data_IF_980097949947
#
_entry.id   IF_980097949947
#
_cell.length_a   1.000
_cell.length_b   1.000
_cell.length_c   1.000
_cell.angle_alpha   90.00
_cell.angle_beta   90.00
_cell.angle_gamma   90.00
#
_symmetry.space_group_name_H-M   'P 1'
#
loop_
_entity.id
_entity.type
_entity.pdbx_description
1 polymer ?
#
# COMPACT_ATOMS: atom_id res chain seq x y z
N UNK A 1 33.79 -35.79 25.77
CA UNK A 1 32.96 -36.05 24.20
C UNK A 1 32.08 -35.97 23.88
N UNK A 2 31.10 -34.90 24.06
CA UNK A 2 29.25 -34.68 23.84
C UNK A 2 28.97 -34.04 22.89
N UNK A 3 28.39 -35.20 21.88
CA UNK A 3 28.14 -34.88 20.17
C UNK A 3 26.74 -34.30 20.37
N UNK A 4 26.00 -32.99 20.58
CA UNK A 4 25.27 -32.76 20.79
C UNK A 4 25.02 -32.25 18.53
N UNK A 5 23.91 -32.87 18.54
CA UNK A 5 23.31 -33.62 17.07
C UNK A 5 22.00 -32.91 17.08
N UNK A 6 22.27 -30.81 17.01
CA UNK A 6 21.10 -30.20 16.53
C UNK A 6 20.89 -30.53 15.27
N UNK A 7 19.69 -30.86 15.07
CA UNK A 7 19.02 -31.16 13.70
C UNK A 7 18.91 -29.62 13.61
N UNK A 8 19.85 -28.81 13.01
CA UNK A 8 19.61 -27.54 12.22
C UNK A 8 17.85 -27.66 11.29
N UNK A 9 16.94 -27.44 11.50
CA UNK A 9 15.92 -27.30 10.45
C UNK A 9 15.93 -26.42 9.53
N UNK A 10 16.89 -26.82 8.69
CA UNK A 10 17.31 -25.79 7.65
C UNK A 10 15.99 -25.54 6.53
N UNK A 11 14.93 -24.59 6.93
CA UNK A 11 14.24 -24.34 6.17
C UNK A 11 14.84 -23.59 4.89
N UNK A 12 14.78 -22.80 3.92
CA UNK A 12 15.68 -22.37 3.21
C UNK A 12 15.06 -20.60 3.98
N UNK A 13 15.96 -20.16 3.68
CA UNK A 13 16.41 -18.58 4.39
C UNK A 13 15.24 -17.58 3.83
N UNK A 14 14.45 -16.92 4.41
CA UNK A 14 13.59 -16.26 3.29
C UNK A 14 14.27 -15.37 2.77
N UNK A 15 14.50 -14.81 1.53
CA UNK A 15 14.50 -13.71 1.04
C UNK A 15 14.05 -12.60 1.25
N UNK A 16 14.54 -11.36 1.23
CA UNK A 16 13.97 -10.22 1.45
C UNK A 16 12.92 -9.76 1.15
N UNK A 17 12.33 -10.16 -0.06
CA UNK A 17 10.92 -9.67 -0.25
C UNK A 17 10.04 -10.61 0.75
N UNK A 18 10.73 -11.76 0.65
CA UNK A 18 9.53 -13.09 1.48
C UNK A 18 9.56 -12.25 2.87
N UNK A 19 10.77 -11.73 3.65
CA UNK A 19 10.49 -11.18 4.68
C UNK A 19 9.47 -10.09 5.11
N UNK A 20 9.78 -9.36 3.76
CA UNK A 20 8.79 -8.21 3.86
C UNK A 20 7.14 -8.47 3.32
N UNK A 21 7.15 -9.41 2.74
CA UNK A 21 5.85 -9.71 2.48
C UNK A 21 5.19 -10.44 4.47
N UNK A 22 6.27 -11.31 5.00
CA UNK A 22 5.86 -12.16 6.03
C UNK A 22 5.70 -10.99 7.14
N UNK A 23 5.91 -9.92 7.30
CA UNK A 23 6.11 -9.09 8.15
C UNK A 23 4.18 -8.41 7.89
N UNK A 24 3.92 -8.36 6.65
CA UNK A 24 2.54 -8.03 6.38
C UNK A 24 1.62 -9.12 6.42
N UNK A 25 1.59 -10.40 6.63
CA UNK A 25 0.78 -11.69 7.28
C UNK A 25 0.33 -11.72 8.51
N UNK A 26 1.27 -10.73 9.52
CA UNK A 26 1.38 -10.62 10.69
C UNK A 26 0.06 -10.12 11.16
N UNK A 27 -1.25 -10.88 11.95
CA UNK A 27 -2.59 -10.17 12.09
C UNK A 27 -2.49 -10.20 13.84
N UNK A 28 -2.01 -8.90 14.49
CA UNK A 28 -2.11 -8.77 15.73
C UNK A 28 -3.20 -9.33 16.42
N UNK A 29 -4.11 -9.46 16.23
CA UNK A 29 -5.46 -10.42 16.55
C UNK A 29 -5.35 -11.34 16.72
N UNK A 30 -4.58 -12.54 15.35
CA UNK A 30 -4.37 -14.26 16.09
C UNK A 30 -3.47 -14.40 16.30
N UNK A 31 -2.03 -13.69 16.21
CA UNK A 31 -0.95 -13.91 16.40
C UNK A 31 -0.23 -13.37 17.53
N UNK A 32 -1.08 -12.58 18.51
CA UNK A 32 -0.37 -11.72 19.55
C UNK A 32 0.37 -12.60 20.67
N UNK A 33 0.46 -13.86 20.58
CA UNK A 33 1.04 -14.92 21.80
C UNK A 33 2.51 -15.13 20.95
N UNK A 34 2.50 -15.71 19.22
CA UNK A 34 3.78 -15.68 18.78
C UNK A 34 4.64 -14.68 18.56
N UNK A 35 4.25 -13.30 18.39
CA UNK A 35 5.06 -12.12 18.62
C UNK A 35 5.62 -12.02 20.39
N UNK A 36 5.14 -12.31 21.35
CA UNK A 36 5.71 -12.32 22.12
C UNK A 36 7.08 -13.22 22.71
N UNK A 37 7.13 -14.53 22.04
CA UNK A 37 7.90 -15.55 21.86
C UNK A 37 8.98 -14.93 21.06
N UNK A 38 8.69 -14.56 19.99
CA UNK A 38 10.17 -13.95 19.49
C UNK A 38 10.56 -12.53 19.30
N UNK A 39 10.02 -12.30 20.26
CA UNK A 39 10.38 -10.36 21.04
C UNK A 39 10.89 -10.98 21.78
N UNK A 40 10.45 -11.95 22.83
CA UNK A 40 11.27 -12.10 23.93
C UNK A 40 12.55 -13.14 23.83
N UNK A 41 12.92 -13.39 23.02
CA UNK A 41 14.12 -14.15 22.66
C UNK A 41 15.57 -13.25 21.95
N UNK A 42 14.46 -11.80 21.68
CA UNK A 42 15.77 -10.93 21.11
C UNK A 42 15.54 -9.66 22.54
N UNK A 43 14.70 -9.29 23.23
CA UNK A 43 14.90 -8.29 24.09
C UNK A 43 14.38 -8.57 25.75
N UNK A 44 15.25 -8.93 26.25
CA UNK A 44 15.61 -9.39 27.95
C UNK A 44 15.54 -7.44 28.45
N UNK A 45 13.84 -6.69 28.94
CA UNK A 45 13.89 -5.89 29.58
C UNK A 45 12.70 -5.18 28.78
N UNK A 46 11.30 -5.02 29.57
CA UNK A 46 10.47 -4.52 29.96
C UNK A 46 8.73 -5.43 30.16
N UNK A 47 8.22 -4.90 31.15
CA UNK A 47 7.10 -5.80 31.53
C UNK A 47 5.68 -5.16 31.21
N UNK A 48 5.16 -5.70 31.14
CA UNK A 48 3.18 -5.68 31.27
C UNK A 48 2.28 -6.12 30.22
N UNK A 49 1.50 -7.07 29.83
CA UNK A 49 0.04 -6.57 29.97
C UNK A 49 -0.79 -6.27 29.15
N UNK A 50 -1.94 -7.46 29.02
CA UNK A 50 -2.50 -7.59 27.71
C UNK A 50 -3.77 -6.36 27.63
N UNK A 51 -3.68 -6.11 26.59
CA UNK A 51 -4.83 -5.91 25.18
C UNK A 51 -4.17 -6.37 23.65
N UNK A 52 -4.90 -5.75 22.98
CA UNK A 52 -4.15 -6.15 21.25
C UNK A 52 -3.64 -4.35 21.09
N UNK A 53 -2.25 -4.88 21.88
CA UNK A 53 -1.23 -3.56 21.91
C UNK A 53 -0.99 -2.55 21.36
N UNK A 54 -1.42 -1.41 21.32
CA UNK A 54 -0.94 0.14 20.69
C UNK A 54 0.53 -0.90 19.87
N UNK A 55 1.34 -0.97 21.34
CA UNK A 55 3.04 -1.61 20.91
C UNK A 55 2.93 -2.97 19.60
N UNK A 56 2.30 -3.44 19.37
CA UNK A 56 2.22 -4.32 18.68
C UNK A 56 2.11 -3.90 17.20
N UNK A 57 1.35 -3.26 16.71
CA UNK A 57 1.04 -2.31 15.27
C UNK A 57 2.62 -1.52 15.32
N UNK A 58 2.50 -0.84 16.45
CA UNK A 58 3.82 -0.43 16.60
C UNK A 58 5.21 -0.96 15.93
N UNK A 59 5.56 -2.10 16.63
CA UNK A 59 6.53 -2.81 16.29
C UNK A 59 5.96 -3.24 14.96
N UNK A 60 5.14 -4.06 14.28
CA UNK A 60 5.25 -4.37 12.96
C UNK A 60 5.75 -3.28 12.17
N UNK A 61 5.27 -2.01 12.10
CA UNK A 61 5.36 -0.50 11.88
C UNK A 61 6.81 -0.23 11.99
N UNK A 62 7.37 -0.43 12.79
CA UNK A 62 8.75 -0.30 12.88
C UNK A 62 10.21 -1.72 12.29
N UNK A 63 9.70 -2.29 12.24
CA UNK A 63 9.87 -3.82 11.81
C UNK A 63 9.94 -3.66 10.20
N UNK A 64 8.80 -2.78 9.28
CA UNK A 64 8.71 -2.34 8.50
C UNK A 64 9.68 -1.30 7.81
N UNK A 65 9.65 -0.40 8.84
CA UNK A 65 10.66 0.65 8.03
C UNK A 65 12.10 0.97 8.47
N UNK A 66 12.77 -0.52 9.46
CA UNK A 66 13.97 -0.73 9.26
C UNK A 66 14.09 -1.81 7.82
N UNK A 67 13.68 -2.61 7.49
CA UNK A 67 13.45 -2.63 5.77
C UNK A 67 13.83 -1.63 4.79
N UNK A 68 13.65 -0.74 4.95
CA UNK A 68 14.05 0.43 4.58
C UNK A 68 14.78 1.12 4.70
N UNK A 69 15.35 0.92 5.95
CA UNK A 69 16.84 1.87 5.97
C UNK A 69 18.07 0.76 5.73
N UNK A 70 17.44 -0.68 5.43
CA UNK A 70 18.79 -1.22 4.73
C UNK A 70 18.57 -1.68 3.20
N UNK A 71 19.21 -0.36 2.51
CA UNK A 71 18.64 0.22 1.02
C UNK A 71 19.70 -0.69 0.16
N UNK A 72 20.69 -1.46 0.55
CA UNK A 72 21.25 -2.80 0.27
C UNK A 72 20.82 -3.89 -0.02
N UNK A 73 19.66 -4.05 0.49
CA UNK A 73 19.05 -5.55 0.94
C UNK A 73 17.60 -5.34 0.11
N UNK A 74 17.40 -4.12 0.55
CA UNK A 74 15.78 -3.82 0.41
C UNK A 74 16.06 -2.93 -0.57
N UNK A 75 16.21 -3.24 -2.05
CA UNK A 75 16.11 -2.44 -3.15
C UNK A 75 14.74 -2.21 -4.13
N UNK A 76 15.04 -1.24 -5.16
CA UNK A 76 13.71 -0.86 -5.57
C UNK A 76 13.17 -2.15 -6.03
N UNK A 77 13.89 -3.28 -6.78
CA UNK A 77 13.44 -4.47 -7.33
C UNK A 77 12.79 -5.51 -6.40
N UNK A 78 13.89 -5.94 -5.13
CA UNK A 78 12.95 -6.74 -3.81
C UNK A 78 11.50 -5.84 -3.60
N UNK A 79 11.37 -4.92 -3.30
CA UNK A 79 10.37 -4.14 -3.10
C UNK A 79 9.06 -3.86 -4.00
N UNK A 80 9.72 -4.04 -5.12
CA UNK A 80 8.46 -4.49 -6.51
C UNK A 80 7.95 -5.63 -6.58
N UNK A 81 8.89 -6.56 -6.28
CA UNK A 81 8.41 -7.58 -6.15
C UNK A 81 7.46 -8.33 -4.85
N UNK A 82 7.87 -7.67 -3.65
CA UNK A 82 7.14 -7.82 -2.24
C UNK A 82 6.02 -7.29 -2.78
N UNK A 83 5.63 -6.03 -3.29
CA UNK A 83 4.53 -4.97 -3.21
C UNK A 83 3.53 -6.26 -4.19
N UNK A 84 3.99 -6.34 -6.06
CA UNK A 84 3.41 -7.51 -6.46
C UNK A 84 2.61 -8.48 -5.98
N UNK A 85 3.13 -9.32 -5.17
CA UNK A 85 3.07 -10.58 -4.10
C UNK A 85 1.65 -10.03 -3.62
N UNK A 86 2.09 -8.94 -2.62
CA UNK A 86 0.78 -8.83 -1.67
C UNK A 86 -0.41 -8.26 -2.16
N UNK A 87 0.11 -7.28 -3.20
CA UNK A 87 -1.41 -6.47 -3.64
C UNK A 87 -2.57 -7.83 -4.25
N UNK A 88 -1.79 -9.29 -4.32
CA UNK A 88 -2.93 -10.26 -4.85
C UNK A 88 -3.58 -10.86 -3.75
N UNK A 89 -3.11 -10.91 -2.49
CA UNK A 89 -3.60 -11.24 -1.28
C UNK A 89 -4.89 -11.25 -1.40
N UNK A 90 -5.56 -12.10 -0.44
CA UNK A 90 -6.99 -12.07 0.05
C UNK A 90 -7.32 -12.24 1.33
N UNK A 91 -7.73 -11.51 2.55
CA UNK A 91 -7.56 -10.42 2.27
C UNK A 91 -6.38 -9.41 1.60
N UNK A 92 -6.48 -8.32 1.42
CA UNK A 92 -5.28 -7.55 1.16
C UNK A 92 -4.54 -6.73 2.54
N UNK A 93 -3.17 -6.85 3.07
CA UNK A 93 -2.53 -6.66 4.12
C UNK A 93 -2.80 -5.15 4.77
N UNK A 94 -3.18 -5.03 5.79
CA UNK A 94 -3.98 -3.78 6.30
C UNK A 94 -2.66 -2.60 6.34
N UNK A 95 -1.35 -3.23 6.15
CA UNK A 95 0.23 -2.28 5.77
C UNK A 95 0.13 -2.10 4.85
N UNK A 96 -0.16 -2.30 3.90
CA UNK A 96 -0.11 -2.25 2.59
C UNK A 96 0.62 -1.03 1.57
N UNK A 97 -0.75 -0.26 1.94
CA UNK A 97 -0.62 1.55 1.76
C UNK A 97 0.61 1.83 2.04
N UNK A 98 0.98 1.38 3.62
CA UNK A 98 2.14 2.60 3.83
C UNK A 98 3.47 2.01 3.65
N UNK A 99 3.49 0.08 3.14
CA UNK A 99 5.10 0.02 2.23
C UNK A 99 5.06 0.78 0.38
N UNK A 100 4.00 0.90 0.01
CA UNK A 100 3.50 1.66 -1.12
C UNK A 100 4.26 3.19 -1.43
N UNK A 101 3.60 3.68 0.09
CA UNK A 101 4.12 5.01 0.23
C UNK A 101 5.86 5.16 0.53
N UNK A 102 5.85 4.34 1.28
CA UNK A 102 7.40 4.31 1.52
C UNK A 102 8.67 4.05 0.62
N UNK A 103 7.69 2.88 -0.71
CA UNK A 103 8.68 2.66 -1.53
C UNK A 103 9.20 4.03 -2.93
N UNK A 104 7.55 4.48 -2.91
CA UNK A 104 8.03 5.81 -3.26
C UNK A 104 8.86 7.05 -2.84
N UNK A 105 8.43 6.94 -1.77
CA UNK A 105 9.65 8.02 -0.61
C UNK A 105 10.83 7.86 -0.77
N UNK A 106 11.33 6.02 -0.52
CA UNK A 106 12.76 5.31 -0.96
C UNK A 106 12.90 5.85 -2.08
N UNK A 107 11.90 5.41 -3.20
CA UNK A 107 12.61 5.48 -4.86
C UNK A 107 12.19 5.89 -5.53
N UNK A 108 11.48 6.68 -5.84
CA UNK A 108 11.04 7.64 -7.03
C UNK A 108 10.66 6.80 -8.62
N UNK A 109 11.56 6.52 -8.84
CA UNK A 109 12.06 4.79 -9.73
C UNK A 109 10.98 4.59 -9.83
N UNK A 110 10.11 3.85 -8.85
CA UNK A 110 8.85 3.03 -8.65
C UNK A 110 7.40 3.70 -9.02
N UNK A 111 7.48 5.01 -9.25
CA UNK A 111 6.14 5.55 -9.46
C UNK A 111 4.91 4.98 -10.87
N UNK A 112 5.82 4.31 -11.61
CA UNK A 112 4.99 3.87 -13.07
C UNK A 112 4.54 2.62 -12.79
N UNK A 113 5.66 1.91 -11.75
CA UNK A 113 4.91 0.67 -11.36
C UNK A 113 4.14 0.94 -10.47
N UNK A 114 4.12 1.47 -9.20
CA UNK A 114 2.92 1.95 -8.31
C UNK A 114 2.07 2.53 -9.15
N UNK A 115 1.91 3.26 -10.28
CA UNK A 115 0.53 3.40 -10.90
C UNK A 115 -0.43 2.32 -11.44
N UNK A 116 0.11 1.10 -11.89
CA UNK A 116 0.04 -0.16 -11.80
C UNK A 116 -0.78 -0.98 -11.03
N UNK A 117 0.32 -0.79 -9.45
CA UNK A 117 -0.49 -1.21 -8.46
C UNK A 117 -1.88 -0.51 -8.07
N UNK A 118 -1.69 0.64 -8.11
CA UNK A 118 -2.66 1.53 -7.69
C UNK A 118 -3.73 0.86 -8.55
N UNK A 119 -4.10 0.76 -10.08
CA UNK A 119 -4.65 0.62 -11.20
C UNK A 119 -5.55 -0.78 -9.90
N UNK A 120 -4.52 -1.72 -10.39
CA UNK A 120 -5.10 -2.94 -9.48
C UNK A 120 -6.18 -2.81 -7.99
N UNK A 121 -5.74 -1.61 -7.33
CA UNK A 121 -6.40 -1.56 -6.13
C UNK A 121 -7.87 -1.14 -6.64
N UNK A 122 -8.18 -0.21 -7.40
CA UNK A 122 -9.57 0.26 -7.69
C UNK A 122 -9.83 -0.67 -8.33
N UNK A 123 -9.78 -1.84 -9.22
CA UNK A 123 -10.13 -3.04 -9.59
C UNK A 123 -10.83 -3.90 -8.49
N UNK A 124 -9.80 -3.77 -6.81
CA UNK A 124 -10.36 -4.80 -5.76
C UNK A 124 -11.57 -3.56 -5.02
N UNK A 125 -11.91 -2.49 -5.89
CA UNK A 125 -12.60 -1.66 -4.68
C UNK A 125 -11.72 -1.26 -3.64
N UNK A 126 -10.76 -0.75 -3.70
CA UNK A 126 -10.23 -0.05 -2.27
C UNK A 126 -10.87 0.58 -1.07
N UNK A 127 -11.65 1.16 -1.69
CA UNK A 127 -12.76 2.14 -1.13
C UNK A 127 -13.81 1.52 -0.15
N UNK A 128 -13.66 0.21 -0.37
CA UNK A 128 -14.62 -0.57 0.67
C UNK A 128 -13.54 -0.85 1.87
N UNK A 129 -12.42 -0.65 1.99
CA UNK A 129 -11.28 -0.91 2.94
C UNK A 129 -10.54 0.44 3.36
N UNK A 130 -11.64 0.81 4.54
CA UNK A 130 -11.51 2.54 4.70
C UNK A 130 -10.04 2.88 5.61
N UNK A 131 -9.14 1.91 5.46
CA UNK A 131 -8.12 2.11 6.50
C UNK A 131 -6.57 1.78 5.46
N UNK A 132 -6.91 1.15 4.29
CA UNK A 132 -6.32 1.63 2.94
C UNK A 132 -6.76 2.15 2.08
N UNK A 133 -7.65 2.82 2.16
CA UNK A 133 -8.15 4.21 1.20
C UNK A 133 -8.02 5.19 1.42
N UNK A 134 -7.70 5.43 2.82
CA UNK A 134 -6.65 6.71 3.40
C UNK A 134 -5.45 6.67 2.46
N UNK A 135 -4.81 5.70 3.11
CA UNK A 135 -3.73 5.38 2.42
C UNK A 135 -3.35 5.37 0.80
N UNK A 136 -4.23 5.17 0.22
CA UNK A 136 -4.88 5.10 -1.53
C UNK A 136 -4.48 6.40 -1.94
N UNK A 137 -5.38 7.46 -0.90
CA UNK A 137 -5.81 8.87 -1.39
C UNK A 137 -4.10 9.39 -1.17
N UNK A 138 -3.98 9.34 -0.08
CA UNK A 138 -2.38 9.57 0.30
C UNK A 138 -1.39 9.70 -0.86
N UNK A 139 -1.67 8.47 -1.26
CA UNK A 139 -0.52 8.21 -2.45
C UNK A 139 -0.88 8.52 -3.84
N UNK A 140 -1.95 8.50 -4.25
CA UNK A 140 -2.44 9.35 -5.77
C UNK A 140 -2.26 11.22 -5.19
N UNK A 141 -2.37 11.74 -4.35
CA UNK A 141 -2.05 13.19 -3.86
C UNK A 141 -0.45 13.38 -4.11
N UNK A 142 0.47 12.56 -3.70
CA UNK A 142 1.62 12.71 -3.27
C UNK A 142 2.25 12.11 -4.90
N UNK A 143 1.63 11.54 -5.78
CA UNK A 143 2.52 10.71 -6.83
C UNK A 143 1.43 11.44 -8.41
N UNK A 144 1.22 13.35 -8.07
CA UNK A 144 0.75 13.69 -9.11
C UNK A 144 1.65 14.27 -9.96
N UNK A 145 1.21 14.58 -10.92
CA UNK A 145 0.29 14.05 -12.30
C UNK A 145 -0.46 12.48 -12.47
N UNK A 146 1.06 11.49 -12.03
CA UNK A 146 0.56 10.31 -12.85
C UNK A 146 -0.55 9.30 -12.23
N UNK A 147 -0.77 9.69 -11.22
CA UNK A 147 -1.97 9.13 -10.62
C UNK A 147 -3.40 9.79 -11.39
N UNK A 148 -3.37 10.59 -11.85
CA UNK A 148 -4.55 10.83 -12.71
C UNK A 148 -5.40 10.14 -13.73
N UNK A 149 -4.78 9.21 -14.20
CA UNK A 149 -4.89 8.10 -15.04
C UNK A 149 -5.79 7.25 -14.30
N UNK A 150 -5.65 6.67 -12.90
CA UNK A 150 -5.62 5.86 -11.94
C UNK A 150 -7.13 6.55 -11.47
N UNK A 151 -6.71 7.87 -10.95
CA UNK A 151 -7.71 8.45 -10.59
C UNK A 151 -9.51 8.50 -11.42
N UNK A 152 -9.03 8.47 -12.29
CA UNK A 152 -10.40 8.72 -13.06
C UNK A 152 -10.95 7.33 -13.51
N UNK A 153 -10.29 6.25 -12.92
CA UNK A 153 -10.81 4.89 -12.90
C UNK A 153 -11.58 4.61 -11.87
N UNK A 154 -11.81 5.47 -10.61
CA UNK A 154 -13.02 5.26 -9.68
C UNK A 154 -14.52 5.66 -10.52
N UNK A 155 -15.15 4.68 -9.64
CA UNK A 155 -16.64 5.06 -9.98
C UNK A 155 -17.04 6.53 -9.56
N UNK A 156 -18.01 7.10 -10.22
CA UNK A 156 -18.59 8.59 -9.90
C UNK A 156 -18.24 8.83 -8.35
N UNK A 157 -19.06 8.08 -7.49
CA UNK A 157 -19.26 8.21 -6.35
C UNK A 157 -18.31 8.16 -5.56
N UNK A 158 -16.87 7.41 -6.03
CA UNK A 158 -15.79 7.56 -4.90
C UNK A 158 -14.89 8.43 -5.79
N UNK A 159 -14.55 9.24 -7.12
CA UNK A 159 -13.95 10.04 -7.67
C UNK A 159 -14.39 11.52 -6.89
N UNK A 160 -15.86 11.59 -6.86
CA UNK A 160 -16.49 12.65 -6.01
C UNK A 160 -15.60 12.81 -4.81
N UNK A 161 -15.80 11.66 -3.98
CA UNK A 161 -15.60 11.16 -2.46
C UNK A 161 -13.84 11.37 -2.36
N UNK A 162 -13.37 11.49 -3.24
CA UNK A 162 -11.96 11.45 -3.57
C UNK A 162 -11.75 12.88 -3.59
N UNK A 163 -12.27 13.45 -4.29
CA UNK A 163 -12.09 15.02 -4.63
C UNK A 163 -12.73 15.98 -2.98
N UNK A 164 -13.76 15.07 -2.38
CA UNK A 164 -14.03 16.34 -1.25
C UNK A 164 -12.92 15.77 -0.27
N UNK A 165 -12.32 14.78 -0.32
CA UNK A 165 -11.45 14.42 0.83
C UNK A 165 -10.14 15.53 0.71
N UNK A 166 -9.74 15.38 -0.41
CA UNK A 166 -8.52 16.05 -1.42
C UNK A 166 -8.65 17.01 -2.61
N UNK A 167 -9.65 18.26 -1.88
CA UNK A 167 -9.48 19.55 -2.47
C UNK A 167 -8.56 19.83 -3.89
N UNK A 168 -7.40 20.06 -3.56
CA UNK A 168 -6.33 20.29 -3.83
C UNK A 168 -6.47 19.31 -5.04
N UNK A 169 -6.81 18.24 -5.29
CA UNK A 169 -6.08 17.65 -6.73
C UNK A 169 -7.46 18.40 -7.55
N UNK A 170 -8.86 18.77 -7.40
CA UNK A 170 -9.57 19.49 -8.16
C UNK A 170 -9.18 20.16 -9.43
N UNK A 171 -8.23 21.08 -9.25
CA UNK A 171 -7.96 22.03 -10.02
C UNK A 171 -7.01 21.48 -11.09
N UNK A 172 -5.92 20.18 -10.84
CA UNK A 172 -4.63 19.81 -11.88
C UNK A 172 -5.60 18.44 -12.31
N UNK A 173 -6.47 18.14 -11.09
CA UNK A 173 -6.83 17.04 -12.55
C UNK A 173 -8.18 17.40 -13.57
N UNK A 174 -8.66 18.50 -13.32
CA UNK A 174 -9.38 19.17 -14.52
C UNK A 174 -8.63 19.60 -15.74
N UNK A 175 -7.33 20.12 -15.03
CA UNK A 175 -6.35 20.81 -16.30
C UNK A 175 -5.55 19.12 -17.32
N UNK A 176 -5.40 18.00 -16.49
CA UNK A 176 -5.15 17.27 -16.97
C UNK A 176 -6.47 16.39 -18.39
N UNK A 177 -7.61 16.48 -17.23
CA UNK A 177 -8.90 15.97 -17.96
C UNK A 177 -9.29 16.47 -19.60
N UNK A 178 -8.54 17.86 -19.60
CA UNK A 178 -8.99 18.99 -20.43
C UNK A 178 -7.76 18.61 -21.68
N UNK A 179 -6.83 18.08 -21.35
CA UNK A 179 -5.76 17.70 -22.53
C UNK A 179 -6.65 16.96 -23.80
N UNK A 180 -6.24 17.68 -24.86
CA UNK A 180 -7.23 16.38 -26.35
C UNK A 180 -6.79 15.22 -26.23
N UNK A 181 -5.56 14.50 -25.68
CA UNK A 181 -5.27 13.45 -26.19
C UNK A 181 -5.74 12.39 -24.82
N UNK A 182 -6.42 13.58 -23.56
CA UNK A 182 -7.08 12.66 -23.07
C UNK A 182 -8.56 12.67 -23.30
N UNK A 183 -9.14 13.23 -23.77
CA UNK A 183 -10.79 13.66 -24.25
C UNK A 183 -10.22 12.54 -25.41
N UNK A 184 -9.90 12.30 -26.03
CA UNK A 184 -9.98 11.16 -27.01
C UNK A 184 -10.33 9.82 -26.33
N UNK A 185 -9.26 9.61 -25.51
CA UNK A 185 -9.23 7.93 -25.19
C UNK A 185 -10.03 7.95 -24.01
N UNK A 186 -10.43 9.11 -23.23
CA UNK A 186 -11.70 8.73 -22.62
C UNK A 186 -12.45 8.05 -23.31
N UNK A 187 -13.58 6.97 -22.77
CA UNK A 187 -14.72 6.32 -23.52
C UNK A 187 -15.36 7.32 -23.62
N UNK A 188 -15.96 8.06 -25.26
CA UNK A 188 -17.30 8.54 -25.14
C UNK A 188 -18.74 7.78 -24.67
N UNK A 189 -18.76 8.26 -23.25
CA UNK A 189 -19.97 7.64 -22.70
C UNK A 189 -21.04 8.49 -23.06
N UNK A 190 -22.06 7.96 -23.74
CA UNK A 190 -22.93 8.77 -23.89
C UNK A 190 -23.79 9.64 -22.72
N UNK A 191 -23.92 10.68 -23.96
CA UNK A 191 -25.01 11.98 -22.66
C UNK A 191 -25.72 11.02 -21.89
N UNK A 192 -25.56 10.99 -20.40
CA UNK A 192 -26.83 10.34 -19.47
C UNK A 192 -25.95 9.93 -18.18
N UNK A 193 -24.64 9.89 -18.38
CA UNK A 193 -23.81 8.89 -17.11
C UNK A 193 -23.67 10.27 -15.79
N UNK A 194 -23.23 9.41 -14.68
CA UNK A 194 -23.51 10.77 -13.47
C UNK A 194 -21.56 10.83 -13.32
N UNK A 195 -21.00 9.99 -14.81
CA UNK A 195 -19.68 10.51 -14.89
C UNK A 195 -18.87 11.39 -15.81
N UNK A 196 -20.16 11.45 -16.14
CA UNK A 196 -19.83 13.07 -17.65
C UNK A 196 -20.25 14.09 -16.92
N UNK A 197 -21.23 13.79 -15.78
CA UNK A 197 -21.47 15.11 -15.28
C UNK A 197 -20.62 15.74 -14.25
N UNK A 198 -19.99 15.04 -13.34
CA UNK A 198 -19.32 14.67 -12.72
C UNK A 198 -17.71 15.56 -13.33
N UNK A 199 -17.30 14.97 -14.56
CA UNK A 199 -16.07 15.94 -15.04
C UNK A 199 -16.89 17.38 -16.11
N UNK A 200 -17.55 16.99 -15.95
CA UNK A 200 -18.53 18.76 -16.58
C UNK A 200 -18.68 19.74 -15.19
N UNK A 201 -18.91 19.39 -14.14
CA UNK A 201 -18.68 20.15 -12.96
C UNK A 201 -17.28 20.34 -13.04
N UNK A 202 -16.30 20.00 -12.59
CA UNK A 202 -14.99 19.82 -12.90
C UNK A 202 -14.10 20.90 -14.06
N UNK A 203 -14.81 20.85 -14.73
CA UNK A 203 -14.24 21.40 -16.42
C UNK A 203 -15.48 22.92 -16.43
N UNK A 204 -16.20 23.37 -14.99
CA UNK A 204 -16.94 24.63 -15.37
C UNK A 204 -16.41 24.77 -13.79
#
# INVERSE_FOLDING_TARGET
>A
MCLMQGSAHTGPALTPAEVLVAIHDISPEKDGIALKKAYLLSLKRCSLHQAVDPKTYHRITEACSACFEQRTVFTPQVLAKALNQMVDHTPLPLLFMRTVIQAIDAYPTLVDFVMEILSKLVSKQVWRMPKLWVGFLKCVSQTQPHSFRVLLQLPAPQLESALNKHANLRGPLSAYASQPSIKSSLPRYSFGGPFCILLHYLLM
#
